data_IF_113311520967
#
_entry.id   IF_113311520967
#
_cell.length_a   1.000
_cell.length_b   1.000
_cell.length_c   1.000
_cell.angle_alpha   90.00
_cell.angle_beta   90.00
_cell.angle_gamma   90.00
#
_symmetry.space_group_name_H-M   'P 1'
#
loop_
_entity.id
_entity.type
_entity.pdbx_description
1 polymer ?
#
# COMPACT_ATOMS: atom_id res chain seq x y z
N UNK A 1 -1.07 -45.67 -27.09
CA UNK A 1 0.03 -45.35 -25.96
C UNK A 1 -0.83 -44.32 -25.00
N UNK A 2 -0.77 -44.91 -23.53
CA UNK A 2 -1.82 -44.01 -23.01
C UNK A 2 -0.64 -43.00 -22.69
N UNK A 3 -0.89 -41.51 -22.76
CA UNK A 3 -0.14 -40.51 -22.01
C UNK A 3 -0.15 -40.07 -20.58
N UNK A 4 1.07 -39.97 -20.22
CA UNK A 4 0.83 -40.13 -18.92
C UNK A 4 0.28 -39.10 -17.59
N UNK A 5 -0.41 -39.24 -16.86
CA UNK A 5 -0.87 -38.44 -15.82
C UNK A 5 -0.58 -37.09 -15.50
N UNK A 6 0.50 -36.57 -16.25
CA UNK A 6 1.21 -35.38 -15.97
C UNK A 6 1.52 -34.81 -17.45
N UNK A 7 1.46 -33.66 -17.14
CA UNK A 7 1.45 -32.37 -18.49
C UNK A 7 2.99 -32.04 -18.09
N UNK A 8 3.76 -32.34 -19.49
CA UNK A 8 4.93 -31.72 -19.70
C UNK A 8 5.25 -30.24 -20.18
N UNK A 9 5.06 -29.35 -19.15
CA UNK A 9 5.44 -28.02 -19.06
C UNK A 9 7.03 -27.26 -19.77
N UNK A 10 7.91 -28.62 -20.25
CA UNK A 10 9.12 -28.05 -20.56
C UNK A 10 8.72 -27.76 -22.06
N UNK A 11 8.94 -26.49 -22.56
CA UNK A 11 9.41 -26.04 -24.05
C UNK A 11 7.62 -25.37 -24.86
N UNK A 12 6.95 -25.38 -23.57
CA UNK A 12 5.50 -24.49 -23.71
C UNK A 12 5.79 -23.17 -23.29
N UNK A 13 5.14 -21.92 -23.64
CA UNK A 13 5.90 -20.66 -23.92
C UNK A 13 4.88 -20.24 -22.47
N UNK A 14 5.19 -20.09 -21.59
CA UNK A 14 5.20 -19.28 -20.41
C UNK A 14 4.21 -18.19 -20.31
N UNK A 15 2.88 -18.38 -19.89
CA UNK A 15 2.12 -17.53 -19.63
C UNK A 15 1.96 -16.53 -18.57
N UNK A 16 2.75 -15.49 -18.54
CA UNK A 16 2.02 -14.48 -17.29
C UNK A 16 0.44 -14.27 -17.14
N UNK A 17 -0.04 -14.58 -16.31
CA UNK A 17 -1.32 -14.22 -15.83
C UNK A 17 -1.32 -12.11 -15.79
N UNK A 18 -2.63 -11.97 -17.14
CA UNK A 18 -2.43 -10.52 -16.90
C UNK A 18 -2.94 -9.76 -15.40
N UNK A 19 -2.42 -8.81 -15.06
CA UNK A 19 -2.91 -7.85 -13.50
C UNK A 19 -4.42 -8.05 -13.81
N UNK A 20 -5.37 -8.25 -14.97
CA UNK A 20 -6.75 -7.83 -15.15
C UNK A 20 -7.25 -9.30 -15.04
N UNK A 21 -6.68 -10.27 -15.49
CA UNK A 21 -6.94 -11.97 -15.09
C UNK A 21 -6.99 -12.41 -13.68
N UNK A 22 -6.17 -11.92 -13.22
CA UNK A 22 -5.71 -12.19 -11.25
C UNK A 22 -6.56 -11.17 -10.41
N UNK A 23 -6.98 -10.29 -10.67
CA UNK A 23 -8.33 -9.36 -10.20
C UNK A 23 -9.44 -9.93 -10.37
N UNK A 24 -9.36 -10.59 -11.71
CA UNK A 24 -11.11 -11.01 -12.09
C UNK A 24 -11.47 -12.66 -11.34
N UNK A 25 -9.75 -13.29 -11.37
CA UNK A 25 -10.08 -14.70 -10.30
C UNK A 25 -10.20 -14.30 -8.89
N UNK A 26 -9.33 -13.20 -8.52
CA UNK A 26 -10.34 -13.07 -6.96
C UNK A 26 -11.21 -12.55 -6.27
N UNK A 27 -11.58 -11.99 -7.71
CA UNK A 27 -13.74 -11.84 -7.74
C UNK A 27 -14.20 -12.49 -7.36
N UNK A 28 -14.17 -13.59 -8.48
CA UNK A 28 -14.89 -14.96 -8.88
C UNK A 28 -14.62 -16.44 -7.25
N UNK A 29 -13.57 -15.86 -6.91
CA UNK A 29 -13.08 -16.74 -5.81
C UNK A 29 -13.58 -16.45 -4.71
N UNK A 30 -13.64 -14.50 -4.69
CA UNK A 30 -14.26 -14.26 -3.26
C UNK A 30 -16.02 -14.23 -3.11
N UNK A 31 -16.09 -14.25 -4.57
CA UNK A 31 -17.59 -13.93 -4.76
C UNK A 31 -18.31 -15.72 -4.47
N UNK A 32 -17.58 -16.98 -4.82
CA UNK A 32 -17.61 -18.24 -4.31
C UNK A 32 -17.78 -18.30 -3.03
N UNK A 33 -16.76 -18.27 -2.40
CA UNK A 33 -16.31 -17.80 -0.80
C UNK A 33 -17.93 -17.08 -0.27
N UNK A 34 -18.37 -15.72 -0.49
CA UNK A 34 -19.31 -15.54 -0.01
C UNK A 34 -20.84 -16.37 -0.72
N UNK A 35 -20.90 -16.60 -1.72
CA UNK A 35 -21.92 -17.53 -1.82
C UNK A 35 -22.31 -18.92 -1.21
N UNK A 36 -21.03 -19.38 -0.76
CA UNK A 36 -20.97 -20.32 -0.31
C UNK A 36 -21.07 -20.48 1.85
N UNK A 37 -20.91 -19.15 1.89
CA UNK A 37 -21.49 -18.58 3.56
C UNK A 37 -22.92 -18.37 3.92
N UNK A 38 -23.56 -18.58 2.47
CA UNK A 38 -24.83 -17.88 2.46
C UNK A 38 -26.58 -19.19 2.92
N UNK A 39 -25.21 -20.69 2.42
CA UNK A 39 -26.33 -21.86 1.87
C UNK A 39 -25.85 -22.89 3.06
N UNK A 40 -25.45 -22.59 4.18
CA UNK A 40 -24.93 -23.55 5.47
C UNK A 40 -25.61 -23.02 6.58
N UNK A 41 -26.55 -23.27 7.28
CA UNK A 41 -26.77 -23.59 8.48
C UNK A 41 -26.82 -25.47 8.87
N UNK A 42 -26.42 -26.15 9.47
CA UNK A 42 -26.40 -26.75 10.53
C UNK A 42 -25.73 -27.77 10.28
N UNK A 43 -25.49 -27.79 11.72
CA UNK A 43 -24.57 -29.03 12.71
C UNK A 43 -23.20 -29.28 12.54
N UNK A 44 -22.61 -30.17 13.30
CA UNK A 44 -20.99 -30.02 13.25
C UNK A 44 -20.06 -31.11 13.29
N UNK A 45 -18.72 -31.55 13.39
CA UNK A 45 -18.15 -32.28 14.06
C UNK A 45 -16.90 -32.84 13.28
N UNK A 46 -15.64 -32.90 13.45
CA UNK A 46 -14.50 -33.49 12.75
C UNK A 46 -13.15 -32.98 12.61
N UNK A 47 -12.65 -33.06 13.69
CA UNK A 47 -11.70 -32.63 14.09
C UNK A 47 -10.39 -33.54 13.47
N UNK A 48 -10.04 -32.98 12.32
CA UNK A 48 -8.11 -33.58 12.10
C UNK A 48 -7.24 -32.58 11.74
N UNK A 49 -6.68 -32.36 12.40
CA UNK A 49 -5.32 -31.80 12.48
C UNK A 49 -4.37 -32.80 11.33
N UNK A 50 -4.00 -32.03 10.16
CA UNK A 50 -2.89 -32.28 9.75
C UNK A 50 -2.45 -31.12 8.98
N UNK A 51 -1.16 -30.93 10.27
CA UNK A 51 0.16 -31.36 10.49
C UNK A 51 1.35 -30.86 9.19
N UNK A 52 1.61 -30.05 9.94
CA UNK A 52 2.88 -28.76 9.35
C UNK A 52 3.73 -29.67 9.11
N UNK A 53 4.98 -30.02 8.02
CA UNK A 53 5.80 -30.78 7.57
C UNK A 53 6.69 -29.58 6.73
N UNK A 54 7.09 -28.61 6.97
CA UNK A 54 8.35 -27.97 6.60
C UNK A 54 9.55 -28.60 6.54
N UNK A 55 10.62 -29.09 5.11
CA UNK A 55 11.56 -29.35 5.14
C UNK A 55 12.23 -29.02 4.27
N UNK A 56 12.79 -27.59 4.35
CA UNK A 56 13.95 -27.22 3.24
C UNK A 56 15.28 -28.24 4.05
N UNK A 57 16.23 -28.22 2.84
CA UNK A 57 17.69 -28.94 2.59
C UNK A 57 18.34 -29.01 1.11
N UNK A 58 19.02 -27.90 1.30
CA UNK A 58 20.19 -27.74 0.42
C UNK A 58 20.74 -29.47 -0.82
N UNK A 59 20.70 -28.98 -1.91
CA UNK A 59 21.91 -29.39 -2.96
C UNK A 59 22.41 -28.44 -3.28
N UNK A 60 23.57 -28.63 -3.25
CA UNK A 60 25.08 -27.70 -3.84
C UNK A 60 25.10 -27.36 -5.28
N UNK A 61 25.42 -26.37 -5.62
CA UNK A 61 25.96 -26.23 -7.47
C UNK A 61 27.01 -26.55 -7.57
N UNK A 62 27.43 -27.34 -8.74
CA UNK A 62 28.25 -27.58 -9.23
C UNK A 62 28.44 -27.07 -10.51
N UNK A 63 29.42 -25.88 -11.08
CA UNK A 63 29.51 -25.21 -12.30
C UNK A 63 30.39 -26.11 -13.00
N UNK A 64 29.96 -26.19 -13.99
CA UNK A 64 31.55 -26.94 -15.40
C UNK A 64 31.57 -24.81 -15.64
N UNK A 65 32.73 -24.57 -16.00
CA UNK A 65 33.59 -23.46 -16.54
C UNK A 65 33.76 -24.41 -17.82
N UNK A 66 33.17 -23.55 -19.11
CA UNK A 66 33.81 -23.29 -20.65
C UNK A 66 34.06 -22.46 -20.92
N UNK A 67 35.22 -21.92 -20.99
CA UNK A 67 36.47 -20.83 -21.67
C UNK A 67 36.24 -21.40 -23.44
N UNK A 68 36.26 -20.68 -24.05
CA UNK A 68 36.48 -20.35 -25.64
C UNK A 68 34.88 -19.72 -26.00
N UNK A 69 34.94 -18.73 -27.01
CA UNK A 69 35.84 -18.82 -28.42
C UNK A 69 35.62 -17.15 -28.43
N UNK A 70 36.75 -16.96 -29.23
CA UNK A 70 37.21 -15.53 -29.33
C UNK A 70 36.97 -15.16 -31.18
N UNK A 71 36.29 -14.63 -31.09
CA UNK A 71 36.45 -13.73 -33.04
C UNK A 71 35.93 -12.11 -32.70
N UNK A 72 37.47 -11.14 -33.02
CA UNK A 72 37.61 -10.19 -33.38
C UNK A 72 36.52 -10.26 -34.96
N UNK A 73 36.39 -9.33 -35.38
CA UNK A 73 36.22 -8.31 -36.45
C UNK A 73 35.09 -7.21 -36.95
N UNK A 74 35.16 -6.27 -37.22
CA UNK A 74 34.77 -5.49 -38.72
C UNK A 74 33.51 -4.95 -38.53
N UNK A 75 33.83 -3.47 -38.18
CA UNK A 75 33.13 -2.38 -38.49
C UNK A 75 32.46 -2.91 -40.34
N UNK A 76 31.23 -3.05 -40.22
CA UNK A 76 30.09 -3.15 -41.20
C UNK A 76 29.30 -2.20 -40.98
N UNK A 77 29.40 -1.23 -41.54
CA UNK A 77 27.94 -0.10 -41.43
C UNK A 77 27.00 -0.55 -42.54
N UNK A 78 26.25 -1.56 -42.01
CA UNK A 78 25.16 -1.69 -42.78
C UNK A 78 23.61 -1.10 -42.40
N UNK A 79 23.63 -0.34 -43.48
CA UNK A 79 22.09 -0.09 -44.05
C UNK A 79 21.26 -0.63 -43.21
N UNK A 80 20.99 0.37 -42.21
CA UNK A 80 19.70 0.26 -41.13
C UNK A 80 18.68 0.30 -41.31
N UNK A 81 18.11 0.05 -42.64
CA UNK A 81 16.83 0.46 -43.01
C UNK A 81 16.00 -1.00 -43.96
N UNK A 82 16.32 -2.19 -43.20
CA UNK A 82 15.96 -3.79 -43.76
C UNK A 82 14.88 -3.99 -42.55
N UNK A 83 13.41 -4.30 -42.46
CA UNK A 83 12.69 -5.14 -41.33
C UNK A 83 12.62 -3.82 -40.26
N UNK A 84 12.12 -4.50 -39.10
CA UNK A 84 11.55 -4.38 -38.59
C UNK A 84 12.93 -3.29 -37.24
N UNK A 85 14.03 -3.14 -38.13
CA UNK A 85 14.59 -1.89 -37.44
C UNK A 85 14.45 -0.37 -38.48
N UNK A 86 13.49 -0.11 -39.17
CA UNK A 86 12.95 0.67 -39.17
C UNK A 86 12.02 1.45 -38.55
N UNK A 87 11.66 0.40 -37.81
CA UNK A 87 9.86 0.95 -36.89
C UNK A 87 10.39 1.19 -35.64
N UNK A 88 11.87 0.85 -35.16
CA UNK A 88 12.31 1.36 -33.57
C UNK A 88 12.89 2.65 -33.74
N UNK A 89 12.11 3.45 -33.14
CA UNK A 89 13.31 4.83 -32.50
C UNK A 89 14.10 4.38 -31.99
N UNK A 90 15.73 4.72 -32.20
CA UNK A 90 16.66 5.04 -31.79
C UNK A 90 17.44 6.32 -31.17
N UNK A 91 17.07 6.16 -29.99
CA UNK A 91 17.24 7.56 -28.88
C UNK A 91 19.03 7.01 -28.38
N UNK A 92 19.76 6.91 -28.88
CA UNK A 92 21.14 6.85 -28.89
C UNK A 92 22.14 8.11 -29.15
N UNK A 93 22.43 8.54 -27.98
CA UNK A 93 22.43 10.26 -27.74
C UNK A 93 24.04 10.39 -28.45
N UNK A 94 25.13 9.01 -28.87
CA UNK A 94 26.15 9.54 -29.70
C UNK A 94 25.94 9.12 -31.35
N UNK A 95 24.46 8.69 -31.82
CA UNK A 95 23.99 8.66 -32.83
C UNK A 95 23.62 9.87 -33.41
N UNK A 96 24.99 10.48 -34.31
CA UNK A 96 24.42 10.98 -35.63
C UNK A 96 23.25 10.98 -36.26
N UNK A 97 22.13 11.55 -36.35
CA UNK A 97 20.99 11.37 -36.61
C UNK A 97 21.65 12.92 -38.23
N UNK A 98 21.07 12.45 -39.13
CA UNK A 98 21.17 13.16 -40.44
C UNK A 98 19.72 14.27 -40.36
N UNK A 99 19.59 15.32 -39.85
CA UNK A 99 18.84 15.95 -39.63
C UNK A 99 17.67 16.68 -41.46
N UNK A 100 16.64 16.07 -41.53
CA UNK A 100 15.93 16.43 -43.00
C UNK A 100 15.36 17.92 -42.72
N UNK A 101 15.28 18.67 -42.72
CA UNK A 101 14.98 20.34 -42.68
C UNK A 101 13.70 20.02 -42.97
N UNK A 102 12.68 20.00 -42.56
CA UNK A 102 11.29 20.49 -42.91
C UNK A 102 11.30 22.21 -42.62
N UNK A 103 10.53 23.19 -44.01
CA UNK A 103 10.09 24.50 -43.86
C UNK A 103 8.56 24.20 -42.84
N UNK A 104 8.84 24.82 -41.80
CA UNK A 104 7.93 24.96 -41.11
C UNK A 104 6.75 26.53 -41.39
N UNK A 105 6.73 26.88 -42.48
CA UNK A 105 6.17 28.36 -42.62
C UNK A 105 4.69 28.18 -43.03
N UNK A 106 4.44 27.35 -43.13
CA UNK A 106 2.97 27.48 -43.45
C UNK A 106 1.84 26.87 -41.98
N UNK A 107 2.08 26.38 -40.90
CA UNK A 107 1.14 25.88 -39.47
C UNK A 107 0.72 26.84 -38.94
N UNK A 108 -0.44 27.69 -39.48
CA UNK A 108 -1.55 28.59 -38.59
C UNK A 108 -1.78 27.88 -37.14
N UNK A 109 -1.55 28.65 -36.25
CA UNK A 109 -1.49 27.99 -34.89
C UNK A 109 -3.03 28.95 -33.93
N UNK A 110 -3.76 29.88 -34.71
CA UNK A 110 -4.77 29.99 -33.90
C UNK A 110 -5.97 29.12 -33.69
N UNK A 111 -6.22 27.91 -33.74
CA UNK A 111 -7.07 26.73 -33.65
C UNK A 111 -6.71 25.97 -32.56
N UNK A 112 -6.95 26.13 -31.38
CA UNK A 112 -6.93 25.02 -30.58
C UNK A 112 -7.54 23.90 -31.08
N UNK A 113 -6.37 22.62 -30.75
CA UNK A 113 -7.14 21.51 -31.66
C UNK A 113 -8.41 21.14 -31.29
N UNK A 114 -9.19 20.83 -31.28
CA UNK A 114 -10.72 20.59 -30.67
C UNK A 114 -9.82 18.73 -30.31
N UNK A 115 -9.84 18.27 -29.10
CA UNK A 115 -9.42 17.04 -28.57
C UNK A 115 -10.19 16.09 -29.08
N UNK A 116 -9.69 14.81 -29.62
CA UNK A 116 -10.49 14.29 -30.35
C UNK A 116 -11.51 13.63 -29.57
N UNK A 117 -12.64 12.79 -29.51
CA UNK A 117 -14.12 12.58 -29.26
C UNK A 117 -13.16 11.17 -28.37
N UNK A 118 -12.16 10.86 -28.62
CA UNK A 118 -11.45 9.78 -27.80
C UNK A 118 -10.74 10.26 -26.60
N UNK A 119 -10.22 11.31 -26.93
CA UNK A 119 -9.50 12.23 -25.41
C UNK A 119 -10.28 13.51 -24.91
N UNK A 120 -11.37 13.29 -25.88
CA UNK A 120 -12.52 14.10 -24.69
C UNK A 120 -12.45 13.41 -23.52
N UNK A 121 -13.40 12.47 -23.95
CA UNK A 121 -14.06 10.93 -22.69
C UNK A 121 -12.86 10.54 -22.18
N UNK A 122 -11.29 10.13 -22.29
CA UNK A 122 -10.49 9.95 -21.72
C UNK A 122 -10.13 11.04 -20.58
N UNK A 123 -10.31 12.32 -21.03
CA UNK A 123 -10.21 13.75 -19.86
C UNK A 123 -10.89 13.27 -18.94
N UNK A 124 -12.20 13.52 -19.31
CA UNK A 124 -13.61 13.55 -18.36
C UNK A 124 -13.84 12.28 -17.62
N UNK A 125 -13.49 10.88 -18.16
CA UNK A 125 -12.91 9.81 -17.00
C UNK A 125 -11.92 10.05 -16.08
N UNK A 126 -11.05 10.72 -16.64
CA UNK A 126 -9.92 11.25 -15.31
C UNK A 126 -10.10 12.23 -14.25
N UNK A 127 -10.93 13.18 -15.13
CA UNK A 127 -11.83 14.41 -14.24
C UNK A 127 -12.66 13.71 -12.83
N UNK A 128 -13.72 12.95 -13.75
CA UNK A 128 -14.68 11.98 -12.67
C UNK A 128 -14.03 11.08 -11.82
N UNK A 129 -12.90 10.30 -11.86
CA UNK A 129 -11.91 9.93 -10.99
C UNK A 129 -11.53 11.06 -10.00
N UNK A 130 -10.73 11.82 -9.99
CA UNK A 130 -10.26 12.53 -9.40
C UNK A 130 -11.30 13.12 -8.49
N UNK A 131 -12.60 13.58 -9.21
CA UNK A 131 -13.42 14.23 -8.55
C UNK A 131 -14.05 13.27 -7.29
N UNK A 132 -14.42 12.00 -7.67
CA UNK A 132 -14.57 10.71 -7.06
C UNK A 132 -13.71 10.35 -5.40
N UNK A 133 -12.27 10.54 -5.80
CA UNK A 133 -11.15 10.57 -4.78
C UNK A 133 -11.01 11.84 -4.06
N UNK A 134 -10.99 13.04 -4.44
CA UNK A 134 -11.59 14.18 -4.19
C UNK A 134 -13.01 14.00 -2.81
N UNK A 135 -13.91 13.53 -3.34
CA UNK A 135 -15.36 13.32 -2.52
C UNK A 135 -15.00 12.26 -1.26
N UNK A 136 -13.58 11.27 -1.46
CA UNK A 136 -13.53 10.18 -0.86
C UNK A 136 -12.46 10.65 0.25
N UNK A 137 -11.75 11.59 -0.21
CA UNK A 137 -10.92 12.43 0.81
C UNK A 137 -11.34 13.17 1.60
N UNK A 138 -12.70 14.04 1.41
CA UNK A 138 -13.08 14.41 2.00
C UNK A 138 -14.82 14.20 2.68
N UNK A 139 -14.77 12.62 2.95
CA UNK A 139 -15.25 12.35 3.84
C UNK A 139 -16.76 11.90 2.87
N UNK A 140 -16.97 12.38 1.96
CA UNK A 140 -18.48 12.58 1.19
C UNK A 140 -18.89 11.24 0.76
N UNK A 141 -17.77 10.55 0.33
CA UNK A 141 -18.75 8.97 -0.22
C UNK A 141 -18.93 8.05 0.97
N UNK A 142 -20.11 7.38 0.60
CA UNK A 142 -20.84 6.30 1.84
C UNK A 142 -19.71 5.85 2.59
N UNK A 143 -18.65 4.97 1.78
CA UNK A 143 -17.16 4.35 2.30
C UNK A 143 -16.81 5.17 3.58
N UNK A 144 -16.49 6.31 3.09
CA UNK A 144 -15.64 7.51 4.12
C UNK A 144 -16.55 8.23 4.91
N UNK A 145 -17.64 7.91 4.81
CA UNK A 145 -18.46 8.26 5.63
C UNK A 145 -18.69 7.36 7.23
N UNK A 146 -18.64 5.98 6.77
CA UNK A 146 -18.35 4.61 7.18
C UNK A 146 -17.42 4.73 7.99
N UNK A 147 -16.43 4.84 7.62
CA UNK A 147 -15.05 4.69 8.44
C UNK A 147 -14.83 6.15 9.08
N UNK A 148 -15.20 7.40 8.72
CA UNK A 148 -15.34 8.57 10.24
C UNK A 148 -16.19 8.12 11.01
N UNK A 149 -17.40 7.26 11.00
CA UNK A 149 -18.17 7.21 11.93
C UNK A 149 -17.46 6.05 12.75
N UNK A 150 -16.80 5.04 12.00
CA UNK A 150 -16.11 4.36 12.85
C UNK A 150 -15.14 4.62 13.85
N UNK A 151 -14.11 5.61 13.26
CA UNK A 151 -13.34 6.22 13.98
C UNK A 151 -14.10 7.15 15.00
N UNK A 152 -14.93 7.58 14.83
CA UNK A 152 -15.49 8.71 15.95
C UNK A 152 -16.21 7.57 17.14
N UNK A 153 -16.82 6.58 16.32
CA UNK A 153 -17.06 5.54 17.72
C UNK A 153 -15.88 4.98 18.61
N UNK A 154 -15.12 5.13 18.09
CA UNK A 154 -13.53 4.96 18.61
C UNK A 154 -13.04 5.85 19.50
N UNK A 155 -13.05 7.28 19.09
CA UNK A 155 -12.80 8.26 19.43
C UNK A 155 -13.99 8.17 21.13
N UNK A 156 -15.38 8.28 21.31
CA UNK A 156 -16.25 8.22 22.08
C UNK A 156 -15.69 6.83 23.49
N UNK A 157 -15.58 6.08 22.75
CA UNK A 157 -14.92 4.70 23.88
C UNK A 157 -13.76 5.42 24.53
N UNK A 158 -13.03 5.75 24.27
CA UNK A 158 -11.58 6.14 24.07
C UNK A 158 -11.54 7.12 25.49
N UNK A 159 -12.49 8.36 25.00
CA UNK A 159 -13.01 9.45 26.20
C UNK A 159 -13.66 9.38 26.88
N UNK A 160 -14.39 8.32 27.12
CA UNK A 160 -15.63 7.59 27.89
C UNK A 160 -14.49 6.69 28.79
N UNK A 161 -13.69 6.23 28.68
CA UNK A 161 -12.80 5.19 28.93
C UNK A 161 -11.85 5.90 30.22
N UNK A 162 -11.40 6.82 29.25
CA UNK A 162 -10.43 8.05 29.88
C UNK A 162 -11.22 8.91 31.08
N UNK A 163 -12.20 8.84 30.95
CA UNK A 163 -13.29 9.68 31.95
C UNK A 163 -13.51 9.14 33.20
N UNK A 164 -14.00 7.66 32.62
CA UNK A 164 -14.24 6.94 33.78
C UNK A 164 -12.65 6.62 34.72
N UNK A 165 -12.11 6.46 34.26
CA UNK A 165 -10.41 6.12 34.99
C UNK A 165 -10.25 7.62 35.73
N UNK A 166 -10.83 8.60 35.22
CA UNK A 166 -10.36 10.02 36.08
C UNK A 166 -11.55 10.06 37.40
N UNK A 167 -13.02 9.49 36.77
CA UNK A 167 -13.49 9.48 37.89
C UNK A 167 -13.48 8.32 39.18
N UNK A 168 -13.35 7.31 38.82
CA UNK A 168 -11.96 6.56 39.62
C UNK A 168 -11.36 6.79 40.56
N UNK A 169 -10.55 7.82 39.77
CA UNK A 169 -9.08 8.01 40.72
C UNK A 169 -9.40 8.69 41.63
N UNK A 170 -10.56 10.23 40.91
CA UNK A 170 -10.73 11.28 41.84
C UNK A 170 -11.33 10.24 43.44
N UNK A 171 -12.13 9.59 43.08
CA UNK A 171 -13.22 8.47 43.99
C UNK A 171 -12.54 7.98 44.66
N UNK A 172 -11.40 7.37 44.48
CA UNK A 172 -10.73 6.25 45.00
C UNK A 172 -9.26 7.62 46.15
N UNK A 173 -9.13 8.85 45.47
CA UNK A 173 -8.28 9.94 46.18
C UNK A 173 -9.31 10.67 47.10
N UNK A 174 -10.70 10.98 47.35
CA UNK A 174 -11.69 11.57 48.32
C UNK A 174 -11.76 10.38 49.07
N UNK A 175 -11.76 9.15 48.70
CA UNK A 175 -12.04 7.91 49.65
C UNK A 175 -11.06 7.80 50.47
N UNK A 176 -9.35 8.04 49.71
CA UNK A 176 -8.29 8.17 51.08
C UNK A 176 -7.91 9.06 51.28
N UNK A 177 -8.31 10.43 51.47
CA UNK A 177 -8.05 11.68 52.07
C UNK A 177 -9.18 11.52 52.90
N UNK A 178 -10.58 11.17 52.81
CA UNK A 178 -11.39 11.08 54.09
C UNK A 178 -11.26 9.92 54.89
N UNK A 179 -10.41 8.67 54.47
CA UNK A 179 -9.95 7.71 55.59
C UNK A 179 -8.68 8.38 56.33
N UNK A 180 -7.88 9.04 55.76
CA UNK A 180 -6.87 9.81 56.62
C UNK A 180 -7.14 10.92 57.49
N UNK A 181 -8.94 11.37 57.45
CA UNK A 181 -9.27 12.51 57.95
C UNK A 181 -9.64 11.90 59.45
N UNK A 182 -10.31 10.03 59.50
CA UNK A 182 -10.87 9.73 60.75
C UNK A 182 -9.89 9.10 61.45
N UNK A 183 -8.36 9.30 61.27
CA UNK A 183 -7.54 8.99 62.25
C UNK A 183 -7.39 9.17 63.59
N UNK A 184 -7.75 8.62 64.40
CA UNK A 184 -7.57 9.43 66.23
C UNK A 184 -6.26 10.72 66.32
N UNK A 185 -6.94 11.74 66.46
CA UNK A 185 -6.09 12.87 67.06
C UNK A 185 -4.70 12.82 67.31
N UNK A 186 -3.24 12.47 67.09
CA UNK A 186 -2.27 12.83 67.85
C UNK A 186 -1.45 13.69 66.99
N UNK A 187 -1.14 14.95 67.38
CA UNK A 187 -0.05 15.53 67.67
C UNK A 187 0.22 16.53 66.32
N UNK A 188 -0.63 17.62 66.37
CA UNK A 188 -0.11 19.17 65.53
C UNK A 188 1.46 18.99 66.62
N UNK A 189 2.41 18.93 65.78
CA UNK A 189 3.35 19.94 66.32
C UNK A 189 3.70 20.66 65.70
N UNK A 190 3.57 22.02 65.82
CA UNK A 190 4.40 23.05 65.35
C UNK A 190 5.46 22.86 65.78
N UNK A 191 6.50 22.94 64.64
CA UNK A 191 8.23 23.34 64.75
C UNK A 191 7.83 24.32 63.51
N UNK A 192 8.70 25.65 63.95
CA UNK A 192 9.17 26.99 63.32
C UNK A 192 9.45 26.94 62.34
N UNK A 193 9.27 27.90 61.49
CA UNK A 193 10.13 29.19 60.91
C UNK A 193 11.18 28.80 60.65
N UNK A 194 12.14 28.33 59.82
CA UNK A 194 13.11 28.89 58.99
C UNK A 194 14.03 28.06 57.99
N UNK A 195 13.73 28.56 56.87
CA UNK A 195 14.76 28.48 55.30
C UNK A 195 13.99 29.16 54.35
N UNK A 196 13.81 30.35 54.26
CA UNK A 196 13.62 31.16 53.29
C UNK A 196 14.93 30.93 52.38
N UNK A 197 15.28 30.60 51.10
CA UNK A 197 16.24 31.07 50.17
C UNK A 197 15.58 31.06 48.95
N UNK A 198 15.23 31.69 48.06
CA UNK A 198 14.22 31.74 46.82
C UNK A 198 15.56 32.30 45.44
N UNK A 199 16.04 30.95 45.04
CA UNK A 199 16.32 30.80 43.43
C UNK A 199 16.15 30.03 42.73
N UNK A 200 15.50 29.94 41.42
CA UNK A 200 15.71 31.17 40.41
C UNK A 200 14.67 30.59 39.15
N UNK A 201 14.01 31.51 39.03
CA UNK A 201 13.46 31.07 37.47
C UNK A 201 14.15 30.91 35.95
N UNK A 202 14.82 30.46 35.49
CA UNK A 202 14.93 29.45 34.47
C UNK A 202 14.20 29.73 33.53
N UNK A 203 13.60 30.43 33.15
CA UNK A 203 12.78 31.25 31.47
C UNK A 203 13.73 31.34 31.17
N UNK A 204 14.27 30.74 29.75
CA UNK A 204 15.16 30.53 28.52
C UNK A 204 14.13 29.67 27.81
N UNK A 205 13.18 29.99 26.44
CA UNK A 205 13.45 31.16 25.20
C UNK A 205 14.35 30.07 24.41
N UNK A 206 13.79 29.17 23.49
CA UNK A 206 14.02 29.39 22.49
C UNK A 206 13.21 28.09 21.78
#
# INVERSE_FOLDING_TARGET
MPHGKYVNHKGRRRHFTSPEELQQQSEDDSSSEEESDDEGTDQPSGSKARGATSKQSAKAGKMPTSSEDSDESDEVDRDAKKGVAGLIEIENPNRRLKKVTQKIEHVSLDTKPELSRREQKQLENQKNRRRYEQLRAEGKTAEAKADLARLALIRQQRAEAAAKREAEKKAAEDKKSTSETTGPATNIVLTDAKNKKPAATNSNVL
#
